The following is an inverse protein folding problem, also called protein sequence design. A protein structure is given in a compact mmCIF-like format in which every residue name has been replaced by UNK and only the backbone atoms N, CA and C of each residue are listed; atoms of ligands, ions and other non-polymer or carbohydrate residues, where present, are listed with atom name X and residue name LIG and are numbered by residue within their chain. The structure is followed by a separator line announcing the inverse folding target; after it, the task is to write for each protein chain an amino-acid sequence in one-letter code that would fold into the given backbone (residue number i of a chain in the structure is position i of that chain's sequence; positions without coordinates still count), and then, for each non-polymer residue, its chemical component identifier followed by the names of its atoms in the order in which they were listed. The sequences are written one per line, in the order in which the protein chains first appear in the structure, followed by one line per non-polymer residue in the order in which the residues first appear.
data_IF_583712569962
#
_entry.id   IF_583712569962
#
_cell.length_a   1.000
_cell.length_b   1.000
_cell.length_c   1.000
_cell.angle_alpha   90.00
_cell.angle_beta   90.00
_cell.angle_gamma   90.00
#
_symmetry.space_group_name_H-M   'P 1'
#
loop_
_entity.id
_entity.type
_entity.pdbx_description
1 polymer ?
#
# COMPACT_ATOMS: atom_id res chain seq x y z
N UNK A 1 0.06 22.74 -7.02
CA UNK A 1 -0.34 21.62 -5.99
C UNK A 1 -1.22 20.63 -6.91
N UNK A 2 -0.45 19.72 -7.64
CA UNK A 2 -1.12 18.63 -8.54
C UNK A 2 -0.85 17.51 -8.19
N UNK A 3 -2.46 16.77 -7.90
CA UNK A 3 -2.18 15.55 -6.91
C UNK A 3 -1.36 14.24 -8.06
N UNK A 4 -0.13 13.95 -7.34
CA UNK A 4 1.28 13.57 -7.65
C UNK A 4 1.01 11.80 -7.18
N UNK A 5 -0.15 11.32 -6.65
CA UNK A 5 -0.34 10.38 -5.92
C UNK A 5 -1.51 9.24 -6.58
N UNK A 6 -1.01 8.00 -6.61
CA UNK A 6 -1.95 6.62 -6.53
C UNK A 6 -2.36 6.43 -5.43
N UNK A 7 -3.74 6.90 -5.45
CA UNK A 7 -4.70 6.32 -4.72
C UNK A 7 -6.02 5.14 -4.63
N UNK A 8 -5.09 4.69 -5.77
CA UNK A 8 -5.67 3.36 -6.63
C UNK A 8 -5.98 2.02 -6.02
N UNK A 9 -7.18 1.72 -5.14
CA UNK A 9 -7.36 -0.26 -5.02
C UNK A 9 -6.98 -1.04 -5.61
N UNK A 10 -6.55 -1.58 -5.57
CA UNK A 10 -6.43 -2.85 -6.34
C UNK A 10 -6.62 -4.09 -6.12
N UNK A 11 -7.80 -4.57 -6.75
CA UNK A 11 -8.82 -5.67 -6.89
C UNK A 11 -7.94 -6.77 -6.87
N UNK A 12 -7.85 -8.70 -6.66
CA UNK A 12 -7.29 -8.72 -7.25
C UNK A 12 -7.88 -10.47 -6.81
N UNK A 13 -9.05 -10.74 -7.54
CA UNK A 13 -9.69 -12.64 -7.72
C UNK A 13 -8.71 -13.24 -7.27
N UNK A 14 -8.71 -14.03 -6.16
CA UNK A 14 -7.59 -14.90 -5.67
C UNK A 14 -7.51 -16.36 -6.02
N UNK A 15 -6.36 -17.19 -5.45
CA UNK A 15 -6.51 -18.75 -5.97
C UNK A 15 -7.55 -19.77 -5.22
N UNK A 16 -8.49 -19.93 -5.72
CA UNK A 16 -9.54 -20.65 -4.92
C UNK A 16 -10.85 -19.64 -5.41
N UNK A 17 -11.15 -18.50 -6.41
CA UNK A 17 -11.93 -17.92 -6.34
C UNK A 17 -12.33 -17.24 -4.87
N UNK A 18 -11.66 -16.83 -3.91
CA UNK A 18 -11.45 -16.38 -2.63
C UNK A 18 -11.00 -14.90 -3.26
N UNK A 19 -11.94 -13.51 -3.15
CA UNK A 19 -11.29 -12.44 -3.21
C UNK A 19 -10.62 -11.84 -2.25
N UNK A 20 -9.93 -10.68 -2.45
CA UNK A 20 -9.24 -10.09 -1.45
C UNK A 20 -8.76 -8.67 -2.40
N UNK A 21 -8.72 -7.80 -1.63
CA UNK A 21 -8.26 -6.38 -2.23
C UNK A 21 -7.18 -5.63 -1.27
N UNK A 22 -6.26 -4.62 -2.29
CA UNK A 22 -4.46 -4.18 -1.39
C UNK A 22 -5.09 -2.88 -1.60
N UNK A 23 -4.85 -2.24 -0.52
CA UNK A 23 -5.28 -0.39 -0.98
C UNK A 23 -3.75 0.01 -0.56
N UNK A 24 -3.22 0.81 -1.60
CA UNK A 24 -2.23 1.12 -1.33
C UNK A 24 -2.29 2.67 -0.52
N UNK A 25 -1.23 3.25 -0.01
CA UNK A 25 -1.14 4.12 0.67
C UNK A 25 -0.70 5.61 -0.29
N UNK A 26 0.42 5.97 0.12
CA UNK A 26 1.35 6.81 -0.77
C UNK A 26 2.10 6.35 -1.22
N UNK A 27 2.54 5.89 -2.44
CA UNK A 27 3.53 4.91 -3.23
C UNK A 27 4.29 5.57 -4.07
N UNK A 28 5.27 5.87 -4.32
CA UNK A 28 6.47 7.15 -5.13
C UNK A 28 6.43 5.96 -6.48
N UNK A 29 6.03 5.81 -7.29
CA UNK A 29 6.33 4.60 -8.62
C UNK A 29 7.31 5.89 -9.55
N UNK A 30 7.97 6.82 -8.99
CA UNK A 30 8.88 7.81 -9.89
C UNK A 30 10.26 7.75 -9.53
N UNK A 31 10.36 7.43 -8.16
CA UNK A 31 11.55 7.62 -7.09
C UNK A 31 11.94 8.80 -7.40
N UNK A 32 11.20 9.69 -6.58
CA UNK A 32 11.05 10.98 -6.44
C UNK A 32 11.16 11.49 -5.17
N UNK A 33 12.16 11.98 -4.55
CA UNK A 33 12.30 11.95 -2.79
C UNK A 33 11.07 13.50 -2.60
N UNK A 34 10.03 12.82 -1.88
CA UNK A 34 9.48 13.08 -0.90
C UNK A 34 9.89 14.60 -0.17
N UNK A 35 9.56 15.65 0.12
CA UNK A 35 9.80 16.74 0.72
C UNK A 35 9.96 16.21 1.98
N UNK A 36 10.62 16.46 2.88
CA UNK A 36 10.98 16.34 4.36
C UNK A 36 9.74 16.42 5.28
N UNK A 37 8.91 17.55 5.72
CA UNK A 37 7.35 17.52 5.87
C UNK A 37 6.77 16.48 5.45
N UNK A 38 6.55 16.28 3.87
CA UNK A 38 6.00 14.95 3.80
C UNK A 38 6.34 13.20 4.52
N UNK A 39 7.46 13.23 4.23
CA UNK A 39 7.91 12.21 4.75
C UNK A 39 7.64 11.60 6.46
N UNK A 40 7.58 13.08 7.13
CA UNK A 40 7.37 12.90 8.51
C UNK A 40 5.85 12.66 9.17
N UNK A 41 5.14 13.01 7.84
CA UNK A 41 3.66 12.51 8.11
C UNK A 41 3.44 11.20 7.84
N UNK A 42 4.43 10.21 7.78
CA UNK A 42 4.39 9.05 7.37
C UNK A 42 4.96 8.03 8.65
N UNK A 43 4.37 7.69 9.19
CA UNK A 43 5.38 6.51 10.69
C UNK A 43 6.16 5.88 9.70
N UNK A 44 6.26 5.44 8.83
CA UNK A 44 7.43 4.75 8.16
C UNK A 44 8.23 5.78 7.98
N UNK A 45 8.33 6.77 7.49
CA UNK A 45 9.71 7.90 7.41
C UNK A 45 9.62 8.02 5.93
N UNK A 46 8.81 7.52 5.09
CA UNK A 46 9.03 7.29 4.01
C UNK A 46 7.89 6.98 3.06
N UNK A 47 7.97 7.48 1.68
CA UNK A 47 6.80 7.02 0.98
C UNK A 47 6.84 5.82 0.66
N UNK A 48 5.78 4.71 0.09
CA UNK A 48 5.88 3.36 -0.09
C UNK A 48 6.46 3.56 -1.18
N UNK A 49 7.21 1.95 -1.93
CA UNK A 49 7.72 2.18 -3.44
C UNK A 49 6.94 1.26 -4.05
N UNK A 50 6.78 0.33 -5.43
CA UNK A 50 5.62 -0.26 -5.67
C UNK A 50 6.12 -1.84 -5.25
N UNK A 51 7.68 -1.67 -4.77
CA UNK A 51 8.04 -3.37 -4.41
C UNK A 51 7.19 -4.02 -2.97
N UNK A 52 6.64 -2.31 -1.92
CA UNK A 52 5.91 -2.74 -0.89
C UNK A 52 4.89 -3.86 -1.06
N UNK A 53 4.41 -3.06 -2.23
CA UNK A 53 2.70 -3.46 -2.54
C UNK A 53 2.69 -4.97 -2.93
N UNK A 54 3.83 -4.78 -4.28
CA UNK A 54 4.10 -6.30 -5.24
C UNK A 54 4.78 -7.64 -4.01
N UNK A 55 4.99 -7.42 -2.90
CA UNK A 55 5.43 -8.21 -2.12
C UNK A 55 3.94 -9.06 -1.98
N UNK A 56 3.58 -8.02 -0.95
CA UNK A 56 2.11 -8.51 -0.42
C UNK A 56 1.14 -8.98 -1.41
N UNK A 57 0.99 -8.59 -2.87
CA UNK A 57 0.29 -9.17 -3.69
C UNK A 57 1.27 -10.55 -4.13
N UNK A 58 1.97 -10.64 -4.52
CA UNK A 58 2.96 -12.32 -4.73
C UNK A 58 2.47 -13.20 -3.54
N UNK A 59 2.74 -12.84 -2.13
CA UNK A 59 1.71 -13.47 -1.15
C UNK A 59 0.48 -13.80 -1.36
N UNK A 60 -0.38 -12.82 -1.76
CA UNK A 60 -1.95 -13.54 -1.78
C UNK A 60 -1.97 -14.19 -3.10
N UNK A 61 -0.62 -14.47 -3.86
CA UNK A 61 -1.38 -15.08 -5.01
C UNK A 61 -0.98 -16.61 -5.15
N UNK A 62 -0.09 -16.86 -3.92
CA UNK A 62 0.69 -18.29 -3.75
C UNK A 62 -0.90 -19.16 -3.28
N UNK A 63 -0.69 -20.88 -3.20
CA UNK A 63 -1.70 -21.60 -2.40
C UNK A 63 -2.06 -21.35 -1.06
N UNK A 64 -1.39 -20.94 -0.24
CA UNK A 64 -1.02 -20.67 1.81
C UNK A 64 -1.76 -19.49 1.39
N UNK A 65 -1.98 -18.76 0.30
CA UNK A 65 -3.26 -17.33 0.84
C UNK A 65 -4.84 -18.11 0.94
N UNK A 66 -5.07 -19.40 0.62
CA UNK A 66 -6.41 -19.59 0.17
C UNK A 66 -7.61 -19.92 1.18
N UNK A 67 -7.09 -18.78 2.48
CA UNK A 67 -8.02 -18.87 3.62
C UNK A 67 -8.48 -17.59 3.64
N UNK A 68 -7.58 -16.46 2.72
CA UNK A 68 -7.21 -15.17 3.38
C UNK A 68 -8.73 -14.17 2.03
N UNK A 69 -9.74 -13.98 2.89
CA UNK A 69 -10.66 -12.89 2.04
C UNK A 69 -10.77 -11.93 2.56
N UNK A 70 -9.81 -11.36 2.96
CA UNK A 70 -10.11 -9.68 3.35
C UNK A 70 -9.08 -8.29 2.64
N UNK A 71 -9.71 -7.53 3.22
CA UNK A 71 -8.55 -6.46 2.23
C UNK A 71 -7.93 -5.53 3.19
N UNK A 72 -6.37 -5.54 2.44
CA UNK A 72 -5.36 -5.09 3.37
C UNK A 72 -5.01 -3.53 2.93
N UNK A 73 -4.20 -2.82 3.65
CA UNK A 73 -3.94 -1.96 3.57
C UNK A 73 -2.27 -1.84 3.69
N UNK A 74 -1.97 -0.90 3.19
CA UNK A 74 -0.45 -1.15 2.22
C UNK A 74 -0.17 0.38 2.27
N UNK A 75 0.19 1.05 3.68
CA UNK A 75 0.33 2.54 3.01
C UNK A 75 1.32 2.83 4.87
N UNK A 76 2.19 2.18 4.85
CA UNK A 76 3.49 2.66 5.81
C UNK A 76 2.67 2.87 7.18
N UNK A 77 1.16 2.50 7.66
CA UNK A 77 1.17 2.67 9.09
C UNK A 77 0.32 4.12 8.97
N UNK A 78 -0.09 4.67 7.85
CA UNK A 78 -1.01 6.18 8.02
C UNK A 78 -2.13 6.52 8.26
N UNK A 79 -2.75 5.06 7.79
CA UNK A 79 -4.58 4.80 8.60
C UNK A 79 -4.47 4.59 10.01
N UNK A 80 -3.10 4.15 10.65
CA UNK A 80 -2.92 3.73 12.12
C UNK A 80 -2.15 4.86 12.81
N UNK A 81 -1.64 6.00 12.33
CA UNK A 81 -1.26 6.94 13.13
C UNK A 81 -1.01 8.01 12.01
N UNK A 82 -2.31 8.86 13.06
CA UNK A 82 -2.14 10.36 12.90
C UNK A 82 -1.53 11.28 13.16
N UNK A 83 -0.60 11.76 12.57
CA UNK A 83 0.35 13.05 12.90
C UNK A 83 0.14 14.19 12.86
N UNK A 84 -0.05 15.11 13.99
CA UNK A 84 -0.55 16.62 14.23
C UNK A 84 0.40 17.13 14.55
N UNK A 85 0.94 18.31 14.11
CA UNK A 85 1.57 19.38 13.73
C UNK A 85 1.29 20.36 14.24
#
# INVERSE_FOLDING_TARGET
MGLRELRAALVIGGARGIGYAVSPGWIDVRQEPLASEDQAQQPGGRAGEPADVAVLVAFLLTPESGFIGQSFMVDGGMTRKMIYR
#
